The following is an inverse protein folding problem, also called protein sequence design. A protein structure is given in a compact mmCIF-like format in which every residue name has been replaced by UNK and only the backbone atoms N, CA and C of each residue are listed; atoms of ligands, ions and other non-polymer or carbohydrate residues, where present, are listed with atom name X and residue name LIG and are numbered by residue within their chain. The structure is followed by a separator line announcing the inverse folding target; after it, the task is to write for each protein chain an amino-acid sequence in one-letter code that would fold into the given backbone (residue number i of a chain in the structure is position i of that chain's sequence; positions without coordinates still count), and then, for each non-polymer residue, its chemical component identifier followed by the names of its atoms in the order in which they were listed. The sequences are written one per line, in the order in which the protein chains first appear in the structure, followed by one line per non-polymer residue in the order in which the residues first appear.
data_IF_105799348234
#
_entry.id   IF_105799348234
#
_cell.length_a   1.000
_cell.length_b   1.000
_cell.length_c   1.000
_cell.angle_alpha   90.00
_cell.angle_beta   90.00
_cell.angle_gamma   90.00
#
_symmetry.space_group_name_H-M   'P 1'
#
loop_
_entity.id
_entity.type
_entity.pdbx_description
1 polymer ?
#
# COMPACT_ATOMS: atom_id res chain seq x y z
N UNK A 1 -5.15 -11.16 1.09
CA UNK A 1 -6.98 -10.10 0.88
C UNK A 1 -7.49 -9.63 0.09
N UNK A 2 -8.51 -10.43 -0.18
CA UNK A 2 -9.74 -9.76 -0.85
C UNK A 2 -10.23 -8.25 -1.27
N UNK A 3 -10.27 -7.64 -2.66
CA UNK A 3 -10.22 -7.05 -3.28
C UNK A 3 -11.49 -6.73 -4.10
N UNK A 4 -12.38 -6.53 -4.41
CA UNK A 4 -13.38 -6.11 -4.94
C UNK A 4 -13.28 -4.90 -5.66
N UNK A 5 -13.50 -5.18 -7.16
CA UNK A 5 -13.30 -4.22 -8.13
C UNK A 5 -14.78 -3.82 -8.94
N UNK A 6 -15.25 -2.70 -8.24
CA UNK A 6 -16.67 -2.66 -9.20
C UNK A 6 -16.39 -1.49 -10.04
N UNK A 7 -17.32 -1.61 -10.95
CA UNK A 7 -17.02 -1.16 -12.13
C UNK A 7 -18.81 -0.62 -12.86
N UNK A 8 -18.67 0.58 -13.37
CA UNK A 8 -20.11 0.75 -13.55
C UNK A 8 -20.13 1.37 -14.82
N UNK A 9 -21.26 1.39 -16.11
CA UNK A 9 -21.00 1.99 -16.70
C UNK A 9 -22.15 1.70 -17.73
N UNK A 10 -22.35 2.74 -18.80
CA UNK A 10 -23.98 2.96 -19.18
C UNK A 10 -24.31 2.42 -20.12
N UNK A 11 -24.78 1.69 -20.87
CA UNK A 11 -25.25 0.75 -22.06
C UNK A 11 -25.70 1.84 -23.12
N UNK A 12 -25.01 2.01 -23.95
CA UNK A 12 -25.07 3.17 -25.06
C UNK A 12 -26.58 2.55 -25.56
N UNK A 13 -27.44 0.90 -26.26
CA UNK A 13 -28.08 0.83 -26.90
C UNK A 13 -29.09 1.18 -25.96
N UNK A 14 -29.59 0.86 -24.54
CA UNK A 14 -30.54 0.77 -23.49
C UNK A 14 -30.55 2.16 -22.26
N UNK A 15 -29.53 2.34 -22.28
CA UNK A 15 -29.40 3.73 -21.27
C UNK A 15 -29.57 3.38 -20.28
N UNK A 16 -29.60 2.00 -20.03
CA UNK A 16 -29.61 1.56 -18.56
C UNK A 16 -28.22 0.99 -18.01
N UNK A 17 -27.89 1.73 -16.44
CA UNK A 17 -26.77 1.24 -15.94
C UNK A 17 -26.70 -0.05 -15.70
N UNK A 18 -25.55 -0.14 -15.98
CA UNK A 18 -24.88 -1.88 -15.53
C UNK A 18 -23.70 -1.72 -14.23
N UNK A 19 -23.71 -2.88 -14.07
CA UNK A 19 -22.44 -2.73 -13.01
C UNK A 19 -21.89 -4.25 -12.89
N UNK A 20 -20.43 -4.27 -12.94
CA UNK A 20 -19.83 -5.69 -12.77
C UNK A 20 -18.69 -5.43 -11.34
N UNK A 21 -18.81 -6.78 -10.95
CA UNK A 21 -17.42 -6.66 -9.86
C UNK A 21 -16.78 -7.44 -10.05
N UNK A 22 -15.33 -7.65 -9.88
CA UNK A 22 -14.19 -8.44 -9.94
C UNK A 22 -13.49 -8.45 -8.85
N UNK A 23 -13.12 -9.85 -8.60
CA UNK A 23 -12.21 -9.87 -7.60
C UNK A 23 -10.89 -10.30 -7.71
N UNK A 24 -10.08 -10.21 -6.59
CA UNK A 24 -8.54 -10.19 -7.09
C UNK A 24 -8.62 -10.82 -5.62
N UNK A 25 -7.12 -11.40 -5.63
CA UNK A 25 -6.58 -11.97 -4.44
C UNK A 25 -5.56 -10.94 -4.33
N UNK A 26 -5.26 -10.37 -3.28
CA UNK A 26 -4.17 -9.29 -2.98
C UNK A 26 -2.77 -9.53 -2.14
N UNK A 27 -1.92 -9.71 -2.49
CA UNK A 27 -0.90 -10.37 -1.28
C UNK A 27 0.01 -9.55 -1.47
N UNK A 28 0.18 -9.27 0.21
CA UNK A 28 1.61 -8.09 0.57
C UNK A 28 2.02 -9.06 1.58
N UNK A 29 3.74 -8.24 2.03
CA UNK A 29 4.68 -8.99 2.17
C UNK A 29 5.23 -8.36 3.35
N UNK A 30 5.84 -8.92 4.66
CA UNK A 30 6.27 -8.13 5.64
C UNK A 30 5.58 -7.41 6.25
N UNK A 31 6.40 -5.83 6.38
CA UNK A 31 6.21 -4.94 7.15
C UNK A 31 4.62 -4.42 6.35
N UNK A 32 4.55 -4.48 4.89
CA UNK A 32 2.92 -3.58 4.40
C UNK A 32 2.01 -4.48 5.03
N UNK A 33 2.35 -5.80 5.14
CA UNK A 33 0.84 -7.14 5.52
C UNK A 33 0.90 -6.55 6.92
N UNK A 34 1.44 -6.20 7.44
CA UNK A 34 1.31 -5.87 9.09
C UNK A 34 0.70 -4.73 9.22
N UNK A 35 1.28 -3.76 8.51
CA UNK A 35 0.27 -2.11 8.27
C UNK A 35 -0.99 -2.10 7.84
N UNK A 36 -0.84 -2.76 6.99
CA UNK A 36 -2.36 -3.27 6.26
C UNK A 36 -3.25 -3.91 7.41
N UNK A 37 -2.97 -4.94 7.79
CA UNK A 37 -3.60 -5.66 9.13
C UNK A 37 -4.11 -4.75 10.10
N UNK A 38 -3.38 -3.76 10.06
CA UNK A 38 -3.84 -2.46 11.35
C UNK A 38 -4.42 -1.59 10.88
N UNK A 39 -4.45 -1.09 9.50
CA UNK A 39 -4.69 0.25 8.75
C UNK A 39 -6.29 -0.16 8.20
N UNK A 40 -6.37 -1.43 7.61
CA UNK A 40 -7.63 -1.30 7.11
C UNK A 40 -8.55 -2.50 7.39
N UNK A 41 -9.82 -1.95 7.33
CA UNK A 41 -10.75 -3.17 8.01
C UNK A 41 -11.51 -3.83 6.69
N UNK A 42 -12.63 -4.68 6.80
CA UNK A 42 -13.06 -5.49 5.77
C UNK A 42 -14.12 -4.28 5.08
N UNK A 43 -14.31 -3.65 4.20
CA UNK A 43 -14.78 -2.41 3.59
C UNK A 43 -14.56 -1.58 3.25
N UNK A 44 -13.20 -1.28 3.67
CA UNK A 44 -12.59 -0.03 3.22
C UNK A 44 -12.19 -0.07 1.74
N UNK A 45 -12.44 0.94 1.64
CA UNK A 45 -11.88 1.88 0.53
C UNK A 45 -10.10 1.91 -0.06
N UNK A 46 -9.59 0.98 -1.06
CA UNK A 46 -8.21 1.10 -1.09
C UNK A 46 -8.03 0.81 -2.16
N UNK A 47 -6.29 1.29 -2.51
CA UNK A 47 -5.78 1.63 -3.33
C UNK A 47 -4.30 0.65 -3.37
N UNK A 48 -4.41 -0.35 -4.37
CA UNK A 48 -3.52 -0.85 -4.76
C UNK A 48 -2.40 -0.21 -6.08
N UNK A 49 -1.40 -1.13 -5.51
CA UNK A 49 -0.47 -1.18 -7.11
C UNK A 49 0.24 -2.36 -6.77
N UNK A 50 0.76 -2.78 -8.07
CA UNK A 50 1.78 -4.23 -7.82
C UNK A 50 1.13 -4.57 -9.53
N UNK A 51 1.86 -6.00 -9.45
CA UNK A 51 2.32 -6.61 -10.64
C UNK A 51 0.97 -7.96 -10.27
N UNK A 52 0.39 -8.03 -11.66
CA UNK A 52 -0.10 -9.65 -11.73
C UNK A 52 0.75 -10.78 -11.62
N UNK A 53 0.94 -11.72 -10.89
CA UNK A 53 1.55 -13.06 -10.76
C UNK A 53 0.29 -13.95 -11.02
N UNK A 54 0.92 -15.06 -12.15
CA UNK A 54 -0.18 -16.15 -12.54
C UNK A 54 0.69 -17.39 -11.84
N UNK A 55 0.13 -18.14 -11.11
CA UNK A 55 0.67 -19.61 -10.59
C UNK A 55 -0.42 -20.60 -11.50
N UNK A 56 0.40 -21.24 -12.15
CA UNK A 56 -0.36 -22.42 -12.41
C UNK A 56 0.04 -23.90 -11.71
N UNK A 57 -0.43 -24.88 -11.51
CA UNK A 57 -0.53 -26.06 -10.89
C UNK A 57 -1.32 -27.03 -11.36
N UNK A 58 -1.03 -28.56 -11.12
CA UNK A 58 -1.59 -29.48 -11.65
C UNK A 58 -2.32 -30.14 -10.25
N UNK A 59 -3.55 -30.61 -10.41
CA UNK A 59 -3.83 -31.24 -8.93
C UNK A 59 -3.66 -32.68 -9.37
N UNK A 60 -3.68 -33.77 -7.75
CA UNK A 60 -3.82 -35.09 -8.32
C UNK A 60 -4.63 -35.67 -9.40
N UNK A 61 -5.73 -35.19 -10.24
CA UNK A 61 -6.59 -35.67 -10.35
C UNK A 61 -6.45 -35.14 -11.94
N UNK A 62 -4.77 -34.49 -12.05
CA UNK A 62 -4.72 -34.67 -13.31
C UNK A 62 -4.83 -33.25 -13.94
N UNK A 63 -6.06 -32.31 -12.78
CA UNK A 63 -6.62 -30.90 -13.74
C UNK A 63 -5.46 -30.16 -14.15
N UNK A 64 -5.30 -29.28 -15.04
CA UNK A 64 -4.80 -28.10 -14.51
C UNK A 64 -5.58 -27.19 -13.96
N UNK A 65 -4.74 -26.14 -12.77
CA UNK A 65 -5.51 -24.79 -12.60
C UNK A 65 -4.69 -24.04 -12.60
N UNK A 66 -4.86 -22.61 -12.83
CA UNK A 66 -3.88 -21.42 -12.31
C UNK A 66 -4.60 -20.52 -11.72
N UNK A 67 -4.37 -19.15 -10.94
CA UNK A 67 -4.56 -18.86 -10.19
C UNK A 67 -3.88 -17.27 -10.20
N UNK A 68 -4.14 -16.53 -10.51
CA UNK A 68 -4.23 -14.83 -10.56
C UNK A 68 -4.11 -14.06 -9.63
N UNK A 69 -3.03 -13.30 -8.86
CA UNK A 69 -2.71 -12.98 -7.68
C UNK A 69 -2.11 -11.29 -8.32
N UNK A 70 -2.31 -10.45 -7.36
CA UNK A 70 -1.75 -8.81 -7.48
C UNK A 70 -0.91 -9.32 -6.15
N UNK A 71 0.16 -8.92 -6.31
CA UNK A 71 1.62 -8.75 -5.49
C UNK A 71 1.49 -7.50 -5.16
N UNK A 72 1.07 -6.97 -3.99
CA UNK A 72 1.19 -5.72 -4.15
C UNK A 72 2.61 -5.09 -3.95
N UNK A 73 2.61 -3.53 -4.73
CA UNK A 73 4.23 -3.04 -4.26
C UNK A 73 3.64 -1.59 -3.21
N UNK A 74 2.35 -1.36 -2.96
CA UNK A 74 1.68 -0.58 -2.24
C UNK A 74 0.40 -0.77 -1.93
N UNK A 75 -0.04 -0.29 -0.95
CA UNK A 75 -1.49 -0.95 -0.75
C UNK A 75 -1.75 0.75 0.18
N UNK A 76 -2.82 1.38 0.28
CA UNK A 76 -3.58 2.33 1.57
C UNK A 76 -4.79 2.57 1.21
N UNK A 77 -5.43 3.53 1.84
CA UNK A 77 -6.55 3.78 2.38
C UNK A 77 -6.97 4.51 1.15
N UNK A 78 -8.11 4.42 0.53
CA UNK A 78 -8.54 6.01 -0.50
C UNK A 78 -9.29 6.94 0.03
N UNK A 79 -8.88 8.46 -0.03
CA UNK A 79 -9.07 9.29 0.67
C UNK A 79 -10.71 9.59 -0.01
N UNK A 80 -10.87 9.61 -0.97
CA UNK A 80 -12.23 9.57 -2.18
C UNK A 80 -13.13 10.04 -1.12
N UNK A 81 -13.66 9.49 -0.03
CA UNK A 81 -14.93 9.65 0.47
C UNK A 81 -14.71 9.32 2.52
N UNK A 82 -13.40 9.28 2.34
CA UNK A 82 -12.66 9.48 3.79
C UNK A 82 -11.75 10.14 4.01
N UNK A 83 -11.22 10.65 5.59
CA UNK A 83 -9.94 11.24 5.57
C UNK A 83 -9.02 9.53 6.86
N UNK A 84 -7.74 9.87 6.47
CA UNK A 84 -6.83 8.68 7.06
C UNK A 84 -5.93 9.82 7.72
N UNK A 85 -5.53 9.45 8.76
CA UNK A 85 -4.53 9.70 9.50
C UNK A 85 -3.21 9.08 9.53
N UNK A 86 -2.23 9.27 9.37
CA UNK A 86 -0.90 8.61 8.83
C UNK A 86 0.19 8.53 10.06
N UNK A 87 0.25 7.92 10.80
CA UNK A 87 1.65 7.70 11.55
C UNK A 87 2.53 6.78 10.83
N UNK A 88 4.09 7.52 11.13
CA UNK A 88 5.05 7.01 10.01
C UNK A 88 5.82 5.95 11.33
N UNK A 89 6.18 4.55 10.47
CA UNK A 89 6.51 3.94 11.12
C UNK A 89 8.18 3.85 11.57
N UNK A 90 8.70 3.53 13.08
CA UNK A 90 9.78 3.83 13.16
C UNK A 90 10.71 2.86 12.58
N UNK A 91 12.14 3.38 11.86
CA UNK A 91 12.94 3.07 10.91
C UNK A 91 13.51 1.57 11.61
N UNK A 92 13.45 0.72 11.98
CA UNK A 92 14.26 -0.36 12.02
C UNK A 92 15.15 -0.84 11.51
N UNK A 93 16.28 0.14 10.64
CA UNK A 93 17.72 -0.76 10.31
C UNK A 93 18.36 -1.20 11.17
N UNK A 94 19.33 -2.26 10.41
CA UNK A 94 19.93 -2.92 11.26
C UNK A 94 21.12 -1.49 11.89
N UNK A 95 21.25 -0.97 11.73
CA UNK A 95 22.05 -0.19 12.45
C UNK A 95 21.08 0.88 13.33
N UNK A 96 19.35 0.84 13.53
CA UNK A 96 18.86 1.35 14.32
C UNK A 96 19.52 0.77 15.44
N UNK A 97 19.72 0.59 15.87
CA UNK A 97 19.12 0.16 16.90
C UNK A 97 19.99 0.84 17.99
N UNK A 98 20.67 1.50 17.51
CA UNK A 98 21.69 2.61 18.31
C UNK A 98 20.98 3.14 19.00
N UNK A 99 21.46 3.04 19.67
CA UNK A 99 20.47 4.44 20.35
C UNK A 99 21.36 5.01 20.62
N UNK A 100 21.40 5.02 19.94
CA UNK A 100 21.18 6.06 20.15
C UNK A 100 21.85 7.16 20.49
N UNK A 101 21.81 7.11 21.09
CA UNK A 101 22.28 7.74 21.54
C UNK A 101 23.13 8.64 21.69
N UNK A 102 23.12 8.88 21.50
CA UNK A 102 23.74 9.43 21.63
C UNK A 102 24.12 10.64 21.60
N UNK A 103 24.29 10.50 21.38
CA UNK A 103 24.31 11.43 21.09
C UNK A 103 24.23 12.43 21.19
N UNK A 104 24.81 13.22 21.69
CA UNK A 104 24.97 13.91 22.77
C UNK A 104 25.72 15.01 22.01
N UNK A 105 25.71 15.23 21.25
CA UNK A 105 26.32 15.70 20.76
C UNK A 105 26.91 16.86 21.12
N UNK A 106 27.04 17.88 21.11
CA UNK A 106 27.10 18.48 22.04
C UNK A 106 26.97 19.34 21.19
N UNK A 107 26.89 19.71 21.27
CA UNK A 107 26.52 20.82 20.55
C UNK A 107 26.86 21.06 20.05
N UNK A 108 27.20 21.84 20.02
CA UNK A 108 27.00 22.38 20.06
C UNK A 108 26.99 23.54 19.22
N UNK A 109 27.28 24.26 19.47
CA UNK A 109 27.20 24.82 18.63
C UNK A 109 26.79 25.12 17.91
N UNK A 110 26.05 25.49 17.52
CA UNK A 110 25.96 25.71 16.47
C UNK A 110 25.43 25.99 15.40
N UNK A 111 25.32 26.00 15.68
CA UNK A 111 24.57 26.48 14.64
C UNK A 111 23.75 25.99 13.61
N UNK A 112 24.06 26.56 13.83
CA UNK A 112 23.38 26.28 12.99
C UNK A 112 22.38 25.61 12.03
N UNK A 113 22.42 25.81 11.75
CA UNK A 113 21.40 25.17 11.47
C UNK A 113 20.88 25.40 10.57
N UNK A 114 20.41 24.99 10.67
CA UNK A 114 19.68 25.27 9.70
C UNK A 114 19.28 24.88 8.83
N UNK A 115 18.54 24.70 8.60
CA UNK A 115 18.38 24.50 8.10
C UNK A 115 17.82 23.96 7.56
N UNK A 116 17.17 23.62 7.20
CA UNK A 116 16.82 22.58 6.45
C UNK A 116 16.23 22.46 6.08
N UNK A 117 15.77 22.21 5.48
CA UNK A 117 15.22 22.39 5.05
C UNK A 117 14.77 21.83 4.58
N UNK A 118 14.47 21.48 4.47
CA UNK A 118 13.90 20.28 4.25
C UNK A 118 13.37 19.77 3.44
N UNK A 119 13.04 19.88 3.45
CA UNK A 119 13.07 19.48 2.88
C UNK A 119 12.34 18.86 2.28
N UNK A 120 11.89 18.26 2.33
CA UNK A 120 11.50 17.20 2.12
C UNK A 120 10.46 16.79 1.40
N UNK A 121 10.24 16.97 0.70
CA UNK A 121 10.06 16.91 0.71
C UNK A 121 9.48 16.27 0.18
N UNK A 122 9.06 16.25 -0.31
CA UNK A 122 8.92 16.31 -1.27
C UNK A 122 8.22 15.07 -1.59
N UNK A 123 8.01 14.86 -1.73
CA UNK A 123 7.84 13.86 -2.17
C UNK A 123 6.90 13.85 -2.37
N UNK A 124 6.10 14.20 -2.36
CA UNK A 124 5.26 14.56 -2.42
C UNK A 124 4.73 14.22 -3.44
N UNK A 125 5.12 14.34 -4.43
CA UNK A 125 5.12 14.59 -5.08
C UNK A 125 4.52 13.92 -5.55
N UNK A 126 4.54 12.89 -6.17
CA UNK A 126 4.57 12.23 -6.56
C UNK A 126 3.28 11.84 -7.06
N UNK A 127 2.76 11.35 -7.41
CA UNK A 127 2.10 11.28 -7.26
C UNK A 127 1.07 10.76 -7.82
N UNK A 128 1.42 10.67 -8.66
CA UNK A 128 1.70 9.96 -9.10
C UNK A 128 1.57 9.55 -9.57
#
# INVERSE_FOLDING_TARGET
FGLAVNRRWQNRQTQEWEEAVSFFDVVCWREMAENAAESLTKGSRVIVTGRLDQRSWETPDGDKRSKVEVVADEVGPSIRWATAQVTKNERRGPGDGGPQGGGRGPSTSGGAAPAGEPQGYGYSEEPF
#
